data_IF_904477028281
#
_entry.id   IF_904477028281
#
_cell.length_a   1.000
_cell.length_b   1.000
_cell.length_c   1.000
_cell.angle_alpha   90.00
_cell.angle_beta   90.00
_cell.angle_gamma   90.00
#
_symmetry.space_group_name_H-M   'P 1'
#
loop_
_entity.id
_entity.type
_entity.pdbx_description
1 polymer ?
#
# COMPACT_ATOMS: atom_id res chain seq x y z
N UNK A 1 -3.65 0.38 19.57
CA UNK A 1 -3.26 1.41 18.46
C UNK A 1 -1.90 1.90 18.79
N UNK A 2 -0.96 0.81 19.06
CA UNK A 2 0.73 1.18 19.24
C UNK A 2 1.63 -0.03 18.24
N UNK A 3 2.78 0.66 17.69
CA UNK A 3 3.55 -0.20 16.74
C UNK A 3 3.02 -1.18 16.18
N UNK A 4 2.85 -2.31 15.94
CA UNK A 4 2.39 -3.54 15.27
C UNK A 4 0.78 -3.61 15.42
N UNK A 5 0.47 -3.16 17.24
CA UNK A 5 -1.20 -3.52 17.38
C UNK A 5 -2.03 -1.92 16.64
N UNK A 6 -1.72 -1.52 15.21
CA UNK A 6 -2.83 -1.03 15.34
C UNK A 6 -1.79 0.99 15.14
N UNK A 7 -0.60 0.43 15.26
CA UNK A 7 -0.03 2.34 15.21
C UNK A 7 0.17 2.45 13.29
N UNK A 8 0.28 3.92 13.52
CA UNK A 8 0.13 4.40 12.34
C UNK A 8 1.87 4.47 11.69
N UNK A 9 2.11 3.95 10.88
CA UNK A 9 3.54 3.75 10.16
C UNK A 9 3.88 4.64 9.20
N UNK A 10 4.29 6.12 9.29
CA UNK A 10 4.54 6.41 7.38
C UNK A 10 5.68 5.73 6.43
N UNK A 11 6.11 5.43 6.73
CA UNK A 11 7.24 4.08 5.53
C UNK A 11 5.81 3.74 4.76
N UNK A 12 4.39 3.37 4.92
CA UNK A 12 3.79 2.51 4.14
C UNK A 12 2.98 3.46 3.09
N UNK A 13 3.44 4.99 3.49
CA UNK A 13 2.38 6.34 2.63
C UNK A 13 3.32 5.74 1.14
N UNK A 14 4.42 5.42 0.71
CA UNK A 14 5.01 5.13 -0.49
C UNK A 14 3.89 3.64 -1.09
N UNK A 15 3.60 2.60 -0.56
CA UNK A 15 2.60 1.99 -0.86
C UNK A 15 1.45 2.12 -1.39
N UNK A 16 0.80 2.83 -0.29
CA UNK A 16 -0.17 3.20 -0.74
C UNK A 16 -0.50 4.24 -1.82
N UNK A 17 0.52 5.09 -2.09
CA UNK A 17 0.63 5.75 -3.30
C UNK A 17 1.02 5.01 -4.61
N UNK A 18 1.57 4.00 -4.38
CA UNK A 18 1.62 3.08 -5.84
C UNK A 18 0.23 2.40 -5.78
N UNK A 19 -0.46 2.03 -4.69
CA UNK A 19 -1.89 1.26 -5.04
C UNK A 19 -2.75 2.41 -5.32
N UNK A 20 -3.11 3.83 -5.26
CA UNK A 20 -3.57 4.64 -5.50
C UNK A 20 -2.97 4.94 -7.27
N UNK A 21 -1.89 4.98 -7.32
CA UNK A 21 -1.88 4.99 -9.11
C UNK A 21 -2.25 4.09 -9.92
N UNK A 22 -2.02 3.01 -9.58
CA UNK A 22 -2.67 1.37 -10.40
C UNK A 22 -4.34 1.42 -10.68
N UNK A 23 -4.70 1.60 -8.67
CA UNK A 23 -6.18 2.18 -9.79
C UNK A 23 -6.66 3.17 -10.05
N UNK A 24 -5.74 4.00 -10.22
CA UNK A 24 -6.26 5.70 -11.13
C UNK A 24 -7.04 6.30 -10.16
N UNK A 25 -6.48 6.34 -8.68
CA UNK A 25 -7.12 7.17 -7.52
C UNK A 25 -6.05 8.19 -6.87
N UNK A 26 -5.12 9.10 -7.57
CA UNK A 26 -3.94 9.38 -6.95
C UNK A 26 -4.46 10.36 -6.48
N UNK A 27 -5.66 11.00 -6.06
CA UNK A 27 -6.09 11.92 -4.96
C UNK A 27 -6.17 12.06 -3.50
N UNK A 28 -5.98 10.56 -3.27
CA UNK A 28 -5.79 9.93 -2.03
C UNK A 28 -4.66 9.84 -1.66
N UNK A 29 -3.64 9.37 -2.28
CA UNK A 29 -2.32 9.53 -2.11
C UNK A 29 -2.08 11.19 -1.62
N UNK A 30 -2.67 11.69 -2.70
CA UNK A 30 -1.86 13.50 -2.86
C UNK A 30 -2.47 14.11 -1.40
N UNK A 31 -3.50 13.59 -0.67
CA UNK A 31 -4.47 13.79 0.34
C UNK A 31 -3.25 13.25 1.74
N UNK A 32 -3.13 12.24 1.25
CA UNK A 32 -2.40 11.67 2.47
C UNK A 32 -0.95 11.70 2.91
N UNK A 33 -0.07 12.53 1.63
CA UNK A 33 1.28 13.15 1.51
C UNK A 33 0.61 14.03 2.42
N UNK A 34 -0.48 15.20 2.04
CA UNK A 34 -0.84 16.40 2.49
C UNK A 34 -0.87 16.54 4.02
N UNK A 35 -1.14 15.28 4.76
CA UNK A 35 -1.84 14.89 6.28
C UNK A 35 -0.39 15.19 6.77
N UNK A 36 0.76 14.04 6.47
CA UNK A 36 2.10 13.63 6.86
C UNK A 36 2.98 15.22 6.67
N UNK A 37 2.88 15.71 5.70
CA UNK A 37 3.66 16.60 5.81
C UNK A 37 3.22 17.85 6.18
N UNK A 38 2.19 17.85 7.27
CA UNK A 38 1.75 18.70 8.58
C UNK A 38 2.54 18.78 9.57
N UNK A 39 3.77 17.47 10.03
CA UNK A 39 3.97 17.14 11.14
C UNK A 39 5.41 16.54 11.18
N UNK A 40 5.84 15.39 9.72
CA UNK A 40 6.41 14.52 9.84
C UNK A 40 7.86 15.03 9.83
N UNK A 41 8.40 16.14 9.65
CA UNK A 41 9.39 16.61 9.38
C UNK A 41 9.68 17.70 11.01
N UNK A 42 8.48 18.47 11.32
CA UNK A 42 8.76 18.93 12.89
C UNK A 42 9.02 17.86 14.24
N UNK A 43 8.23 16.63 13.47
CA UNK A 43 8.65 15.62 14.61
C UNK A 43 9.58 14.78 14.32
N UNK A 44 10.41 15.24 13.29
CA UNK A 44 12.00 14.75 13.57
C UNK A 44 11.36 13.34 12.84
N UNK A 45 10.74 12.62 11.83
CA UNK A 45 10.96 11.61 11.24
C UNK A 45 10.48 10.14 12.06
N UNK A 46 9.62 10.29 13.07
CA UNK A 46 9.54 9.04 13.89
C UNK A 46 8.92 7.91 13.06
N UNK A 47 9.76 6.56 13.37
CA UNK A 47 9.65 5.20 13.01
C UNK A 47 8.06 4.75 12.63
N UNK A 48 7.09 5.24 13.86
CA UNK A 48 5.53 5.04 13.90
C UNK A 48 4.85 6.10 14.79
N UNK A 49 3.65 6.38 15.00
CA UNK A 49 2.77 6.87 15.30
C UNK A 49 1.80 6.81 16.08
N UNK A 50 1.58 6.53 17.61
CA UNK A 50 0.59 6.00 18.33
C UNK A 50 -1.25 6.63 18.29
N UNK A 51 -1.76 5.80 19.27
CA UNK A 51 -3.52 6.10 19.32
C UNK A 51 -4.07 5.82 17.87
N UNK A 52 -5.85 5.52 18.14
CA UNK A 52 -6.33 5.95 17.21
C UNK A 52 -6.36 6.98 15.57
N UNK A 53 -5.90 8.13 16.45
CA UNK A 53 -5.64 8.92 15.21
C UNK A 53 -4.16 9.31 14.76
N UNK A 54 -3.22 8.90 15.27
CA UNK A 54 -1.50 8.50 15.27
C UNK A 54 -1.06 10.60 15.85
N UNK A 55 -2.02 10.54 16.90
CA UNK A 55 -1.84 11.79 17.71
C UNK A 55 -0.58 12.46 18.09
N UNK A 56 -0.18 11.05 18.72
CA UNK A 56 1.15 10.94 19.40
C UNK A 56 2.30 10.50 18.50
N UNK A 57 3.54 11.13 18.66
CA UNK A 57 5.07 9.62 18.48
C UNK A 57 4.80 8.42 19.47
N UNK A 58 5.22 7.46 18.02
CA UNK A 58 5.15 6.43 18.93
C UNK A 58 5.89 5.71 20.35
N UNK A 59 5.17 5.30 21.48
CA UNK A 59 5.88 5.18 22.69
C UNK A 59 7.49 4.78 22.67
N UNK A 60 7.59 4.22 21.77
CA UNK A 60 9.28 3.65 21.62
C UNK A 60 9.87 4.06 20.44
N UNK A 61 9.00 4.92 19.42
CA UNK A 61 9.31 5.35 17.91
C UNK A 61 10.96 5.98 18.07
N UNK A 62 12.17 5.68 17.71
CA UNK A 62 13.30 5.98 16.97
C UNK A 62 12.71 7.43 15.83
N UNK A 63 13.35 8.44 16.52
CA UNK A 63 13.60 9.32 15.33
C UNK A 63 14.74 9.36 13.95
N UNK A 64 14.73 10.24 13.08
CA UNK A 64 15.25 10.15 12.08
C UNK A 64 15.52 8.56 11.49
N UNK A 65 14.41 7.91 11.65
CA UNK A 65 14.11 6.90 10.63
C UNK A 65 14.44 7.12 9.19
N UNK A 66 14.97 6.22 8.53
CA UNK A 66 15.18 6.29 7.14
C UNK A 66 14.01 5.64 6.32
N UNK A 67 13.39 4.58 6.27
CA UNK A 67 12.54 4.21 5.65
C UNK A 67 11.16 5.20 6.16
N UNK A 68 11.20 6.24 6.81
CA UNK A 68 10.38 7.14 6.76
C UNK A 68 10.34 7.95 6.33
N UNK A 69 11.64 8.55 6.23
CA UNK A 69 12.11 9.90 5.34
C UNK A 69 11.91 9.36 3.73
N UNK A 70 12.63 7.91 3.65
CA UNK A 70 12.68 7.39 2.34
C UNK A 70 10.87 7.33 1.63
N UNK A 71 9.82 6.50 2.20
CA UNK A 71 8.61 6.34 2.17
C UNK A 71 8.18 7.43 1.62
N UNK A 72 8.09 8.42 1.98
CA UNK A 72 7.48 10.14 1.65
C UNK A 72 8.08 10.56 0.62
N UNK A 73 9.62 10.50 0.52
CA UNK A 73 10.23 10.89 -0.24
C UNK A 73 9.78 10.25 -1.91
N UNK A 74 10.14 9.24 -1.65
CA UNK A 74 9.43 8.22 -2.51
C UNK A 74 7.87 8.12 -3.17
N UNK A 75 6.78 8.09 -2.04
CA UNK A 75 5.38 8.86 -2.83
C UNK A 75 5.58 10.02 -3.09
N UNK A 76 6.23 11.11 -2.60
CA UNK A 76 6.06 12.13 -3.52
C UNK A 76 6.31 12.35 -5.17
N UNK A 77 8.35 11.60 -5.26
CA UNK A 77 8.53 11.26 -6.44
C UNK A 77 7.77 10.68 -7.43
N UNK A 78 6.55 9.68 -7.09
CA UNK A 78 5.94 8.65 -7.70
C UNK A 78 4.16 9.76 -7.74
N UNK A 79 3.85 10.54 -6.83
CA UNK A 79 2.92 11.71 -7.32
C UNK A 79 3.24 12.77 -8.91
N UNK A 80 4.90 13.24 -8.43
CA UNK A 80 5.96 14.03 -9.54
C UNK A 80 5.39 13.30 -10.81
N UNK A 81 5.51 12.12 -10.81
CA UNK A 81 5.83 10.97 -12.31
C UNK A 81 5.50 9.95 -11.73
N UNK A 82 4.03 9.71 -11.90
CA UNK A 82 3.23 8.40 -12.08
C UNK A 82 3.66 6.88 -12.79
N UNK A 83 4.09 7.32 -14.04
CA UNK A 83 4.66 6.20 -14.93
C UNK A 83 6.13 5.19 -13.72
N UNK A 84 6.96 5.86 -12.80
CA UNK A 84 7.94 5.47 -12.38
C UNK A 84 7.53 4.63 -11.49
N UNK A 85 5.91 4.51 -11.29
CA UNK A 85 5.47 3.38 -10.27
C UNK A 85 5.35 1.90 -11.10
N UNK A 86 5.38 2.31 -12.56
CA UNK A 86 5.27 0.64 -12.75
C UNK A 86 5.65 -0.03 -12.83
N UNK A 87 7.18 0.23 -12.19
CA UNK A 87 8.62 -1.22 -11.79
C UNK A 87 7.80 -1.52 -10.53
N UNK A 88 6.99 -1.05 -9.59
CA UNK A 88 6.85 -1.59 -8.81
C UNK A 88 5.39 -2.85 -8.07
N UNK A 89 4.36 -2.90 -9.38
CA UNK A 89 3.57 -3.20 -9.56
C UNK A 89 3.35 -4.29 -10.97
N UNK A 90 2.85 -5.21 -10.72
CA UNK A 90 2.32 -6.07 -12.16
C UNK A 90 0.88 -6.26 -12.18
N UNK A 91 0.66 -6.20 -13.74
CA UNK A 91 -1.07 -6.86 -13.88
C UNK A 91 -1.21 -8.33 -13.08
N UNK A 92 -2.66 -8.50 -12.64
CA UNK A 92 -2.84 -8.81 -12.44
C UNK A 92 -2.99 -10.30 -13.31
N UNK A 93 -3.02 -11.29 -12.79
CA UNK A 93 -2.75 -12.43 -13.45
C UNK A 93 -4.08 -13.02 -13.92
N UNK A 94 -4.85 -13.43 -15.08
CA UNK A 94 -6.27 -13.43 -15.49
C UNK A 94 -6.53 -14.92 -14.72
N UNK A 95 -5.63 -15.94 -14.94
CA UNK A 95 -6.32 -17.21 -14.39
C UNK A 95 -6.69 -17.19 -12.79
N UNK A 96 -5.95 -16.15 -12.10
CA UNK A 96 -6.49 -15.90 -10.87
C UNK A 96 -7.18 -15.22 -10.69
N UNK A 97 -7.79 -14.29 -11.38
CA UNK A 97 -8.51 -12.93 -11.42
C UNK A 97 -9.90 -13.54 -11.51
N UNK A 98 -9.96 -15.02 -12.59
CA UNK A 98 -11.24 -15.62 -12.97
C UNK A 98 -11.07 -16.49 -12.09
N UNK A 99 -10.79 -17.33 -11.32
CA UNK A 99 -10.70 -18.62 -10.09
C UNK A 99 -11.26 -17.21 -9.43
N UNK A 100 -10.95 -16.00 -8.80
CA UNK A 100 -11.40 -15.19 -7.40
C UNK A 100 -12.91 -14.69 -7.86
N UNK A 101 -13.42 -14.32 -8.99
CA UNK A 101 -14.57 -13.84 -9.62
C UNK A 101 -15.75 -14.83 -8.95
N UNK A 102 -15.23 -16.63 -9.71
CA UNK A 102 -15.76 -17.87 -9.64
C UNK A 102 -16.09 -18.05 -8.05
N UNK A 103 -15.12 -17.77 -7.26
CA UNK A 103 -15.50 -17.71 -5.84
C UNK A 103 -16.53 -16.98 -5.39
N UNK A 104 -16.29 -15.68 -5.68
CA UNK A 104 -17.23 -14.87 -5.05
C UNK A 104 -18.94 -14.96 -5.68
N UNK A 105 -18.56 -15.15 -6.84
CA UNK A 105 -19.88 -15.86 -7.44
C UNK A 105 -20.56 -17.10 -7.04
N UNK A 106 -21.75 -16.78 -5.72
CA UNK A 106 -22.66 -17.81 -5.08
C UNK A 106 -23.63 -18.33 -6.15
N UNK A 107 -23.94 -17.64 -7.14
CA UNK A 107 -24.77 -18.06 -8.24
C UNK A 107 -24.11 -19.36 -9.68
N UNK A 108 -23.07 -19.33 -9.17
CA UNK A 108 -21.89 -20.47 -10.03
C UNK A 108 -21.48 -22.18 -9.90
N UNK A 109 -22.23 -22.42 -8.70
CA UNK A 109 -22.08 -23.28 -7.84
C UNK A 109 -22.42 -24.84 -8.57
N UNK A 110 -23.11 -24.74 -10.03
CA UNK A 110 -23.46 -25.70 -11.08
C UNK A 110 -22.57 -26.32 -12.64
N UNK A 111 -21.13 -25.47 -12.36
CA UNK A 111 -20.35 -25.65 -13.53
C UNK A 111 -19.30 -25.81 -13.02
N UNK A 112 -19.48 -27.13 -12.34
CA UNK A 112 -18.41 -27.79 -11.89
C UNK A 112 -17.64 -28.95 -13.25
N UNK A 113 -17.25 -28.54 -14.49
CA UNK A 113 -16.90 -29.37 -15.38
C UNK A 113 -15.77 -28.88 -16.46
N UNK A 114 -14.92 -29.21 -15.80
CA UNK A 114 -13.62 -28.54 -16.83
C UNK A 114 -12.31 -28.43 -16.38
N UNK A 115 -11.39 -29.10 -15.79
CA UNK A 115 -10.13 -28.57 -15.15
C UNK A 115 -9.32 -27.91 -16.57
N UNK A 116 -9.37 -26.97 -16.75
CA UNK A 116 -7.56 -26.75 -17.23
C UNK A 116 -6.72 -26.65 -16.79
N UNK A 117 -5.68 -27.12 -16.45
CA UNK A 117 -4.20 -27.22 -15.82
C UNK A 117 -3.73 -25.62 -15.71
N UNK A 118 -3.51 -25.43 -14.10
CA UNK A 118 -3.21 -23.89 -14.13
C UNK A 118 -1.48 -24.55 -14.71
N UNK A 119 -1.04 -23.40 -15.26
CA UNK A 119 0.01 -23.45 -16.10
C UNK A 119 0.46 -22.85 -14.72
N UNK A 120 2.06 -23.45 -14.61
CA UNK A 120 2.94 -23.54 -13.50
C UNK A 120 3.77 -21.94 -14.13
N UNK A 121 3.26 -20.61 -13.54
CA UNK A 121 4.12 -19.54 -13.61
C UNK A 121 5.01 -19.92 -12.35
N UNK A 122 6.12 -20.04 -12.62
CA UNK A 122 7.47 -20.43 -11.34
C UNK A 122 7.34 -18.94 -11.48
N UNK A 123 7.26 -18.19 -10.34
CA UNK A 123 8.39 -17.33 -9.96
C UNK A 123 9.68 -17.76 -8.85
N UNK A 124 10.85 -17.60 -9.83
CA UNK A 124 12.33 -18.10 -9.32
C UNK A 124 12.89 -16.50 -8.50
#
# INVERSE_FOLDING_TARGET
WSYHNGGSWPTLLWQLTVACIKVDRSEIAAKAVEVAERRIANDKWPEYYDTKRARFIGKQSRLFQTWTIAGFLVAKQLLENPDKSRILWNNEDEEILNAMNRMTDASNLKRRRGRKGLKKTYIV
#
